data_IF_002650337717
#
_entry.id   IF_002650337717
#
_cell.length_a   1.000
_cell.length_b   1.000
_cell.length_c   1.000
_cell.angle_alpha   90.00
_cell.angle_beta   90.00
_cell.angle_gamma   90.00
#
_symmetry.space_group_name_H-M   'P 1'
#
loop_
_entity.id
_entity.type
_entity.pdbx_description
1 polymer ?
#
# COMPACT_ATOMS: atom_id res chain seq x y z
N UNK A 1 -28.87 20.23 28.53
CA UNK A 1 -28.25 20.74 27.41
C UNK A 1 -27.19 19.99 27.54
N UNK A 2 -25.88 18.65 27.40
CA UNK A 2 -24.84 18.84 27.66
C UNK A 2 -24.01 18.91 26.72
N UNK A 3 -22.95 20.01 26.71
CA UNK A 3 -22.09 20.80 25.98
C UNK A 3 -21.54 18.98 25.47
N UNK A 4 -21.03 19.44 24.24
CA UNK A 4 -20.24 18.29 23.46
C UNK A 4 -18.42 18.40 24.18
N UNK A 5 -18.55 17.36 24.87
CA UNK A 5 -16.86 17.14 25.23
C UNK A 5 -16.62 17.12 24.11
N UNK A 6 -15.04 17.46 24.01
CA UNK A 6 -14.13 17.99 23.05
C UNK A 6 -13.60 17.15 23.40
N UNK A 7 -13.37 15.80 23.13
CA UNK A 7 -12.22 14.85 22.96
C UNK A 7 -11.05 15.63 22.59
N UNK A 8 -9.96 16.18 23.56
CA UNK A 8 -9.03 16.29 23.23
C UNK A 8 -7.93 15.49 22.50
N UNK A 9 -7.77 15.38 22.04
CA UNK A 9 -6.41 14.85 20.90
C UNK A 9 -5.38 14.35 22.05
N UNK A 10 -5.23 13.16 22.40
CA UNK A 10 -3.27 12.95 22.90
C UNK A 10 -2.17 13.85 22.59
N UNK A 11 -1.88 14.62 23.04
CA UNK A 11 -0.77 15.91 23.03
C UNK A 11 0.59 15.11 22.83
N UNK A 12 0.83 14.19 22.64
CA UNK A 12 1.45 13.16 21.82
C UNK A 12 1.64 12.99 20.59
N UNK A 13 0.69 13.40 19.86
CA UNK A 13 0.21 13.12 18.45
C UNK A 13 0.30 14.78 17.86
N UNK A 14 0.27 15.37 18.70
CA UNK A 14 0.27 16.93 18.21
C UNK A 14 1.12 17.38 17.29
N UNK A 15 2.81 16.59 17.66
CA UNK A 15 4.02 17.61 16.88
C UNK A 15 3.90 16.47 15.40
N UNK A 16 2.61 15.64 15.14
CA UNK A 16 2.48 14.81 13.88
C UNK A 16 1.92 16.23 12.63
N UNK A 17 1.18 17.05 13.11
CA UNK A 17 0.72 18.48 12.60
C UNK A 17 0.95 19.51 12.78
N UNK A 18 2.73 19.58 13.29
CA UNK A 18 3.56 20.34 12.95
C UNK A 18 3.48 20.82 11.34
N UNK A 19 4.09 22.33 11.43
CA UNK A 19 4.27 23.10 10.02
C UNK A 19 6.18 22.46 9.83
N UNK A 20 6.49 21.97 10.51
CA UNK A 20 8.00 21.85 9.87
C UNK A 20 8.16 20.14 9.75
N UNK A 21 8.77 19.78 8.79
CA UNK A 21 8.61 18.33 8.34
C UNK A 21 9.78 17.39 9.27
N UNK A 22 10.78 18.76 10.05
CA UNK A 22 11.68 17.74 11.14
C UNK A 22 10.83 17.58 11.81
N UNK A 23 10.36 18.16 12.55
CA UNK A 23 9.45 17.82 13.72
C UNK A 23 8.42 16.95 13.19
N UNK A 24 7.63 16.79 12.45
CA UNK A 24 6.55 15.93 12.11
C UNK A 24 7.55 14.24 12.30
N UNK A 25 8.66 14.21 11.36
CA UNK A 25 9.62 12.92 11.27
C UNK A 25 10.00 12.61 12.73
N UNK A 26 10.42 13.47 13.58
CA UNK A 26 10.87 12.77 14.75
C UNK A 26 9.87 12.57 15.76
N UNK A 27 8.89 13.32 15.42
CA UNK A 27 7.34 12.52 16.33
C UNK A 27 6.81 11.39 15.71
N UNK A 28 7.15 11.20 14.35
CA UNK A 28 6.47 10.05 14.01
C UNK A 28 7.61 8.64 14.65
N UNK A 29 8.77 9.32 14.18
CA UNK A 29 10.17 7.80 14.44
C UNK A 29 9.82 7.78 15.93
N UNK A 30 9.60 8.65 17.21
CA UNK A 30 9.15 8.57 18.09
C UNK A 30 7.92 7.84 19.04
N UNK A 31 6.63 7.93 18.00
CA UNK A 31 5.63 6.94 18.29
C UNK A 31 5.64 5.50 17.91
N UNK A 32 6.32 5.11 16.95
CA UNK A 32 6.66 3.64 16.50
C UNK A 32 7.16 3.34 17.60
N UNK A 33 7.87 4.11 18.55
CA UNK A 33 8.40 3.40 19.75
C UNK A 33 7.54 2.66 20.87
N UNK A 34 6.29 3.39 20.96
CA UNK A 34 5.30 3.59 21.56
C UNK A 34 3.74 3.16 21.64
N UNK A 35 3.68 3.45 20.41
CA UNK A 35 1.91 3.30 19.53
C UNK A 35 1.87 1.72 20.40
N UNK A 36 3.20 0.99 20.03
CA UNK A 36 2.63 -1.03 20.03
C UNK A 36 2.31 -1.23 21.33
N UNK A 37 2.80 -0.13 22.67
CA UNK A 37 2.89 -0.58 24.11
C UNK A 37 1.24 0.32 24.75
N UNK A 38 0.72 0.99 23.80
CA UNK A 38 0.03 1.67 24.34
C UNK A 38 -1.50 1.43 23.65
N UNK A 39 -2.19 0.78 23.96
CA UNK A 39 -3.52 0.69 22.79
C UNK A 39 -4.44 1.98 22.66
N UNK A 40 -5.24 2.64 23.80
CA UNK A 40 -5.14 3.94 23.51
C UNK A 40 -4.92 5.14 22.31
N UNK A 41 -3.26 4.59 22.62
CA UNK A 41 -2.71 5.73 21.81
C UNK A 41 -3.49 4.96 20.42
N UNK A 42 -2.93 3.81 20.36
CA UNK A 42 -3.30 3.06 18.41
C UNK A 42 -4.95 3.57 18.83
N UNK A 43 -5.74 3.12 19.33
CA UNK A 43 -7.13 3.11 18.99
C UNK A 43 -7.57 4.71 18.77
N UNK A 44 -5.99 5.89 19.29
CA UNK A 44 -6.97 7.49 18.87
C UNK A 44 -6.52 8.08 17.32
N UNK A 45 -5.19 7.06 16.85
CA UNK A 45 -4.54 7.41 15.95
C UNK A 45 -5.98 6.88 14.95
N UNK A 46 -6.51 6.03 14.96
CA UNK A 46 -7.33 5.00 14.39
C UNK A 46 -8.82 6.36 14.27
N UNK A 47 -9.31 6.35 15.36
CA UNK A 47 -10.07 7.50 15.61
C UNK A 47 -9.76 9.33 14.88
N UNK A 48 -8.78 9.37 15.20
CA UNK A 48 -8.19 10.74 14.27
C UNK A 48 -8.39 9.84 12.39
N UNK A 49 -8.07 9.22 12.13
CA UNK A 49 -8.09 8.62 10.33
C UNK A 49 -9.85 8.53 10.09
N UNK A 50 -10.28 8.01 11.03
CA UNK A 50 -12.05 7.73 10.73
C UNK A 50 -12.51 9.35 10.91
N UNK A 51 -12.70 10.36 11.63
CA UNK A 51 -12.82 11.55 11.93
C UNK A 51 -12.73 12.28 10.44
N UNK A 52 -11.23 12.21 9.98
CA UNK A 52 -10.70 13.12 8.60
C UNK A 52 -11.13 12.70 7.48
N UNK A 53 -11.39 11.21 7.29
CA UNK A 53 -12.01 10.67 6.07
C UNK A 53 -13.53 10.93 6.09
N UNK A 54 -14.02 11.36 6.83
CA UNK A 54 -15.98 11.59 7.46
C UNK A 54 -15.79 12.75 7.14
N UNK A 55 -14.66 13.86 7.20
CA UNK A 55 -14.70 15.23 6.72
C UNK A 55 -14.66 15.49 5.33
N UNK A 56 -13.45 14.63 4.64
CA UNK A 56 -13.38 14.62 3.33
C UNK A 56 -12.02 16.05 3.34
N UNK A 57 -11.66 16.45 3.95
CA UNK A 57 -10.49 17.44 4.17
C UNK A 57 -9.53 16.35 3.04
N UNK A 58 -8.82 17.35 2.66
CA UNK A 58 -7.14 17.28 1.96
C UNK A 58 -6.18 16.38 3.06
N UNK A 59 -5.08 15.56 2.89
CA UNK A 59 -4.57 14.69 3.88
C UNK A 59 -3.39 15.56 4.33
N UNK A 60 -2.75 15.99 5.26
CA UNK A 60 -1.94 16.62 6.12
C UNK A 60 -0.93 15.46 6.31
N UNK A 61 0.31 15.67 6.70
CA UNK A 61 1.65 14.85 7.18
C UNK A 61 1.37 14.39 8.31
N UNK A 62 0.48 15.03 9.03
CA UNK A 62 0.12 13.81 10.11
C UNK A 62 -1.00 13.02 9.70
N UNK A 63 -1.76 12.85 9.16
CA UNK A 63 -2.73 11.93 8.50
C UNK A 63 -1.40 10.95 7.84
N UNK A 64 -0.99 11.40 6.80
CA UNK A 64 -0.08 10.33 6.36
C UNK A 64 0.92 9.29 7.05
N UNK A 65 1.46 10.10 7.89
CA UNK A 65 2.15 9.78 9.37
C UNK A 65 1.34 8.69 10.17
N UNK A 66 0.26 8.62 10.38
CA UNK A 66 -1.12 8.07 11.30
C UNK A 66 -1.12 6.57 10.59
N UNK A 67 -1.59 6.92 8.90
CA UNK A 67 -1.09 5.14 8.56
C UNK A 67 -0.13 5.16 8.38
N UNK A 68 0.97 5.07 8.04
CA UNK A 68 2.42 4.56 8.33
C UNK A 68 2.62 3.84 9.51
N UNK A 69 2.37 5.07 10.88
CA UNK A 69 2.57 4.47 11.86
C UNK A 69 1.61 3.10 12.63
N UNK A 70 0.54 2.95 12.09
CA UNK A 70 -0.07 1.78 12.13
C UNK A 70 0.06 0.57 11.48
N UNK A 71 0.86 0.79 10.35
CA UNK A 71 1.67 -0.43 9.49
C UNK A 71 2.81 -0.31 10.47
N UNK A 72 3.56 0.20 11.03
CA UNK A 72 4.86 0.10 11.49
C UNK A 72 4.55 -0.97 12.91
N UNK A 73 3.42 -0.79 13.42
CA UNK A 73 3.02 -1.48 14.53
C UNK A 73 2.03 -2.60 14.21
N UNK A 74 1.26 -3.19 13.16
CA UNK A 74 1.03 -3.78 12.25
C UNK A 74 -0.59 -4.02 13.36
N UNK A 75 -1.18 -2.89 13.48
CA UNK A 75 -2.21 -3.18 13.77
C UNK A 75 -3.31 -3.42 12.80
N UNK A 76 -3.49 -4.37 13.39
CA UNK A 76 -5.05 -5.53 12.79
C UNK A 76 -6.08 -4.78 13.14
N UNK A 77 -6.08 -4.19 14.34
CA UNK A 77 -7.74 -3.46 14.05
C UNK A 77 -7.63 -1.76 13.43
N UNK A 78 -6.91 -1.69 12.81
CA UNK A 78 -6.98 -0.49 12.32
C UNK A 78 -7.04 -1.11 10.35
N UNK A 79 -7.46 -2.32 10.49
CA UNK A 79 -7.10 -2.57 8.54
C UNK A 79 -8.47 -1.85 8.15
N UNK A 80 -9.89 -1.83 8.71
CA UNK A 80 -10.69 -1.22 8.14
C UNK A 80 -10.40 0.43 7.72
N UNK A 81 -10.19 0.70 8.61
CA UNK A 81 -9.70 2.45 8.16
C UNK A 81 -8.54 2.64 7.02
N UNK A 82 -7.52 1.78 7.34
CA UNK A 82 -6.79 1.76 6.09
C UNK A 82 -7.09 1.40 4.85
N UNK A 83 -8.20 0.51 4.39
CA UNK A 83 -8.64 0.21 3.43
C UNK A 83 -10.05 1.12 2.72
N UNK A 84 -10.23 2.17 3.85
CA UNK A 84 -11.03 3.29 3.41
C UNK A 84 -10.12 4.46 3.11
N UNK A 85 -8.72 4.69 3.86
CA UNK A 85 -7.91 5.40 3.15
C UNK A 85 -7.42 4.94 1.57
N UNK A 86 -7.28 3.81 1.42
CA UNK A 86 -7.05 3.12 0.22
C UNK A 86 -8.04 3.44 -1.02
N UNK A 87 -9.06 3.88 -0.63
CA UNK A 87 -10.04 4.33 -1.70
C UNK A 87 -10.06 5.85 -1.75
N UNK A 88 -9.29 6.30 -1.18
CA UNK A 88 -9.66 8.04 -0.97
C UNK A 88 -8.73 8.25 -2.62
N UNK A 89 -9.12 9.23 -3.51
CA UNK A 89 -8.55 10.23 -4.38
C UNK A 89 -7.27 11.03 -4.33
N UNK A 90 -6.26 10.54 -3.43
CA UNK A 90 -5.13 10.99 -2.48
C UNK A 90 -4.41 10.09 -3.09
N UNK A 91 -3.12 10.25 -3.64
CA UNK A 91 -1.86 9.43 -4.17
C UNK A 91 -1.40 9.10 -3.04
N UNK A 92 -0.98 9.83 -2.17
CA UNK A 92 0.22 10.01 -1.12
C UNK A 92 -0.32 8.98 -0.21
N UNK A 93 -1.74 9.28 0.03
CA UNK A 93 -2.27 8.24 1.05
C UNK A 93 -2.70 7.06 0.87
N UNK A 94 -2.35 7.00 -1.05
CA UNK A 94 -2.92 5.25 -1.45
C UNK A 94 -1.92 4.65 -0.89
N UNK A 95 -0.53 5.40 -1.36
CA UNK A 95 1.07 4.69 -1.46
C UNK A 95 1.33 4.57 0.16
N UNK A 96 1.08 5.20 1.31
CA UNK A 96 1.31 4.75 2.31
C UNK A 96 0.11 3.41 3.11
N UNK A 97 -1.26 3.83 2.12
CA UNK A 97 -1.98 2.67 2.92
C UNK A 97 -1.74 1.08 2.41
N UNK A 98 -0.62 0.88 0.89
CA UNK A 98 -0.33 0.10 0.51
C UNK A 98 0.23 -0.79 1.22
N UNK A 99 1.42 0.48 1.23
CA UNK A 99 2.76 0.00 2.32
C UNK A 99 2.57 -1.01 3.55
N UNK A 100 1.23 -0.41 4.34
CA UNK A 100 0.78 -0.36 5.38
C UNK A 100 -0.45 -1.73 5.65
N UNK A 101 -1.09 -2.10 4.51
CA UNK A 101 -1.47 -3.41 4.02
C UNK A 101 -0.29 -4.24 4.10
N UNK A 102 0.74 -4.18 3.93
CA UNK A 102 1.75 -5.12 3.28
C UNK A 102 2.37 -5.54 4.77
N UNK A 103 2.33 -4.48 5.20
CA UNK A 103 3.27 -4.67 6.88
C UNK A 103 1.92 -5.12 7.71
N UNK A 104 0.86 -4.98 7.57
CA UNK A 104 -0.23 -5.53 8.24
C UNK A 104 -0.36 -7.40 8.35
N UNK A 105 -0.21 -7.64 7.32
CA UNK A 105 0.47 -9.22 6.63
C UNK A 105 -0.93 -9.52 6.49
N UNK A 106 -1.38 -10.98 6.59
CA UNK A 106 -2.63 -11.68 6.58
C UNK A 106 -3.72 -11.14 6.91
N UNK A 107 -4.56 -10.47 8.07
CA UNK A 107 -5.18 -9.87 8.14
C UNK A 107 -5.96 -8.48 6.86
N UNK A 108 -4.79 -7.99 6.72
CA UNK A 108 -4.40 -6.86 5.92
C UNK A 108 -5.30 -7.72 4.38
N UNK A 109 -4.35 -9.04 4.29
CA UNK A 109 -4.60 -9.72 2.88
C UNK A 109 -6.15 -9.97 3.11
N UNK A 110 -6.67 -10.92 3.43
CA UNK A 110 -7.72 -11.20 4.02
C UNK A 110 -9.19 -10.36 3.65
N UNK A 111 -8.79 -9.09 4.05
CA UNK A 111 -9.51 -7.70 3.86
C UNK A 111 -9.77 -7.43 2.41
N UNK A 112 -8.28 -7.51 1.99
CA UNK A 112 -8.35 -7.28 0.41
C UNK A 112 -8.83 -7.92 -0.84
N UNK A 113 -8.72 -9.40 0.11
CA UNK A 113 -9.48 -10.40 -1.34
C UNK A 113 -11.24 -10.26 -0.47
N UNK A 114 -11.51 -9.99 0.30
CA UNK A 114 -13.09 -9.52 0.62
C UNK A 114 -13.46 -8.54 -0.52
N UNK A 115 -12.76 -6.99 -0.47
CA UNK A 115 -12.71 -6.42 -0.99
C UNK A 115 -12.81 -6.68 -2.87
N UNK A 116 -11.89 -7.36 -3.03
CA UNK A 116 -12.20 -7.97 -4.45
C UNK A 116 -13.07 -8.94 -4.65
N UNK A 117 -13.95 -9.17 -3.95
CA UNK A 117 -15.19 -10.49 -4.42
C UNK A 117 -16.06 -9.54 -4.95
N UNK A 118 -16.37 -8.27 -4.56
CA UNK A 118 -17.17 -7.23 -5.33
C UNK A 118 -16.60 -7.23 -6.84
N UNK A 119 -17.28 -7.40 -7.97
CA UNK A 119 -17.32 -7.88 -9.09
C UNK A 119 -17.45 -6.36 -9.92
N UNK A 120 -18.02 -5.37 -9.52
CA UNK A 120 -18.51 -4.10 -9.85
C UNK A 120 -17.34 -3.30 -9.28
N UNK A 121 -16.46 -3.50 -8.15
CA UNK A 121 -15.20 -3.00 -7.72
C UNK A 121 -14.60 -2.31 -9.07
N UNK A 122 -14.22 -0.43 -9.19
CA UNK A 122 -13.57 0.10 -9.69
C UNK A 122 -12.22 -0.49 -9.96
N UNK A 123 -12.09 0.19 -11.68
CA UNK A 123 -10.63 -0.84 -12.11
C UNK A 123 -8.91 -0.22 -11.68
N UNK A 124 -9.49 0.93 -10.71
CA UNK A 124 -8.00 1.66 -10.67
C UNK A 124 -8.23 1.13 -8.93
N UNK A 125 -9.14 0.89 -8.43
CA UNK A 125 -9.24 0.46 -6.94
C UNK A 125 -8.98 -0.82 -6.92
N UNK A 126 -9.73 -1.32 -8.08
CA UNK A 126 -8.57 -3.41 -7.62
C UNK A 126 -7.69 -3.05 -7.92
N UNK A 127 -6.58 -2.65 -8.88
CA UNK A 127 -5.31 -2.67 -9.07
C UNK A 127 -4.05 -1.85 -7.50
N UNK A 128 -4.99 -1.00 -7.23
CA UNK A 128 -4.21 -0.83 -6.14
C UNK A 128 -4.75 -1.63 -4.51
N UNK A 129 -5.64 -2.64 -4.66
CA UNK A 129 -6.25 -3.56 -3.85
C UNK A 129 -4.76 -4.53 -4.34
N UNK A 130 -4.94 -4.91 -5.73
CA UNK A 130 -4.35 -6.15 -6.01
C UNK A 130 -2.83 -5.81 -5.52
N UNK A 131 -2.11 -4.93 -5.70
CA UNK A 131 -0.68 -4.56 -5.37
C UNK A 131 -0.51 -4.60 -4.02
N UNK A 132 -1.51 -4.37 -2.67
CA UNK A 132 -1.36 -4.85 -1.59
C UNK A 132 -0.93 -6.28 -1.39
N UNK A 133 -1.52 -7.30 -2.44
CA UNK A 133 -1.85 -8.72 -2.23
C UNK A 133 0.00 -9.44 -2.23
N UNK A 134 0.60 -8.23 -3.16
CA UNK A 134 2.05 -9.01 -3.68
C UNK A 134 3.36 -8.84 -2.27
N UNK A 135 2.33 -8.28 -1.18
CA UNK A 135 3.23 -7.84 -0.38
C UNK A 135 3.78 -8.96 0.39
N UNK A 136 2.70 -9.78 0.05
CA UNK A 136 2.70 -11.71 0.80
C UNK A 136 4.09 -12.41 0.38
N UNK A 137 4.64 -11.60 -0.42
CA UNK A 137 6.47 -12.13 -0.33
C UNK A 137 7.15 -11.19 0.66
N UNK A 138 6.66 -10.87 1.68
CA UNK A 138 7.59 -9.90 2.65
C UNK A 138 7.41 -10.62 3.65
N UNK A 139 6.63 -11.86 3.95
CA UNK A 139 5.83 -12.64 4.63
C UNK A 139 6.20 -13.98 5.08
N UNK A 140 7.00 -14.86 5.68
CA UNK A 140 6.44 -16.52 5.96
C UNK A 140 4.52 -17.16 5.93
N UNK A 141 4.20 -16.34 4.95
CA UNK A 141 2.98 -16.79 5.63
C UNK A 141 2.46 -18.28 3.64
N UNK A 142 2.69 -19.28 3.97
CA UNK A 142 2.00 -20.16 2.93
C UNK A 142 0.77 -20.09 2.44
N UNK A 143 -0.20 -19.74 3.70
CA UNK A 143 -1.44 -20.38 3.68
C UNK A 143 -2.22 -19.03 2.62
N UNK A 144 -1.83 -18.07 3.58
CA UNK A 144 -2.30 -16.64 2.43
C UNK A 144 -1.90 -16.49 1.06
N UNK A 145 -0.43 -16.75 1.12
CA UNK A 145 0.00 -17.00 -0.37
C UNK A 145 -0.60 -17.91 -1.44
N UNK A 146 -1.26 -19.01 -0.92
CA UNK A 146 -1.65 -19.95 -2.08
C UNK A 146 -3.41 -18.91 -1.83
N UNK A 147 -4.32 -18.97 -0.83
CA UNK A 147 -5.26 -17.84 -1.39
C UNK A 147 -5.61 -16.63 -2.11
N UNK A 148 -4.09 -16.44 -2.46
CA UNK A 148 -3.71 -14.89 -3.02
C UNK A 148 -3.84 -15.41 -4.17
N UNK A 149 -2.79 -16.92 -4.71
CA UNK A 149 -2.85 -16.79 -5.68
C UNK A 149 -3.82 -17.87 -6.28
N UNK A 150 -4.81 -18.57 -5.73
CA UNK A 150 -6.18 -18.84 -5.79
C UNK A 150 -7.16 -17.59 -6.55
N UNK A 151 -7.51 -16.76 -5.26
CA UNK A 151 -7.57 -15.50 -5.82
C UNK A 151 -7.47 -15.07 -6.94
N UNK A 152 -6.87 -14.51 -7.47
CA UNK A 152 -5.88 -13.55 -8.68
C UNK A 152 -5.82 -15.02 -9.88
N UNK A 153 -5.61 -15.49 -9.63
CA UNK A 153 -5.94 -16.90 -11.18
C UNK A 153 -7.65 -16.89 -11.59
N UNK A 154 -8.50 -17.45 -10.35
CA UNK A 154 -10.04 -17.22 -10.69
C UNK A 154 -10.58 -15.28 -10.63
N UNK A 155 -9.83 -14.51 -10.39
CA UNK A 155 -10.07 -13.12 -11.24
C UNK A 155 -9.85 -13.09 -12.61
N UNK A 156 -8.97 -13.83 -13.32
CA UNK A 156 -8.45 -13.46 -14.76
C UNK A 156 -9.45 -14.51 -15.47
N UNK A 157 -9.93 -15.55 -14.78
CA UNK A 157 -10.77 -16.32 -15.52
C UNK A 157 -12.27 -15.74 -15.70
N UNK A 158 -12.91 -14.61 -14.99
CA UNK A 158 -13.81 -13.61 -15.25
C UNK A 158 -13.49 -13.28 -16.72
N UNK A 159 -15.18 -12.97 -17.30
CA UNK A 159 -14.63 -12.33 -18.43
C UNK A 159 -14.98 -10.75 -18.74
N UNK A 160 -14.68 -10.33 -19.18
CA UNK A 160 -14.83 -8.67 -18.96
C UNK A 160 -14.75 -7.79 -17.99
N UNK A 161 -13.69 -8.40 -16.93
CA UNK A 161 -13.16 -7.36 -15.98
C UNK A 161 -12.65 -6.00 -16.60
N UNK A 162 -12.74 -5.05 -15.40
CA UNK A 162 -11.90 -3.89 -16.29
C UNK A 162 -10.30 -3.95 -16.63
N UNK A 163 -9.65 -3.39 -17.30
CA UNK A 163 -8.54 -3.11 -17.89
C UNK A 163 -7.47 -3.37 -16.76
N UNK A 164 -7.75 -2.40 -16.05
CA UNK A 164 -6.80 -1.74 -15.04
C UNK A 164 -6.50 -3.25 -14.12
N UNK A 165 -7.70 -3.82 -13.35
CA UNK A 165 -7.95 -5.02 -12.69
C UNK A 165 -7.28 -6.31 -13.62
N UNK A 166 -7.43 -6.49 -14.59
CA UNK A 166 -6.80 -7.54 -15.14
C UNK A 166 -5.33 -7.36 -15.36
N UNK A 167 -4.77 -5.88 -15.66
CA UNK A 167 -3.34 -5.63 -16.26
C UNK A 167 -2.85 -6.18 -14.72
N UNK A 168 -3.33 -5.49 -13.63
CA UNK A 168 -2.79 -5.59 -11.93
C UNK A 168 -2.79 -7.16 -11.56
N UNK A 169 -3.96 -8.03 -12.32
CA UNK A 169 -4.07 -9.52 -11.92
C UNK A 169 -2.87 -10.30 -12.24
N UNK A 170 -3.04 -9.83 -13.39
CA UNK A 170 -1.30 -10.38 -14.31
C UNK A 170 -0.32 -10.17 -13.41
N UNK A 171 0.13 -9.05 -13.95
CA UNK A 171 1.45 -8.63 -13.01
C UNK A 171 1.27 -8.99 -11.58
N UNK A 172 0.88 -9.65 -10.83
CA UNK A 172 0.80 -9.96 -9.44
C UNK A 172 0.85 -11.06 -9.44
N UNK A 173 0.65 -11.63 -10.34
CA UNK A 173 0.69 -13.36 -10.46
C UNK A 173 2.10 -13.77 -10.75
N UNK A 174 3.13 -12.36 -12.10
CA UNK A 174 4.05 -12.54 -12.26
C UNK A 174 5.04 -12.20 -11.25
N UNK A 175 4.90 -11.10 -10.37
CA UNK A 175 5.65 -10.78 -9.21
C UNK A 175 5.66 -11.95 -8.29
N UNK A 176 4.82 -12.58 -7.97
CA UNK A 176 4.71 -13.74 -6.90
C UNK A 176 5.54 -15.03 -8.12
N UNK A 177 5.61 -15.04 -8.99
CA UNK A 177 5.86 -16.14 -9.63
C UNK A 177 4.83 -17.02 -9.88
N UNK A 178 3.86 -17.27 -10.02
CA UNK A 178 2.56 -18.39 -10.46
C UNK A 178 3.01 -18.76 -12.07
N UNK A 179 3.62 -19.34 -12.46
CA UNK A 179 4.26 -19.72 -13.42
C UNK A 179 2.71 -20.75 -14.21
N UNK A 180 2.28 -21.55 -13.24
CA UNK A 180 1.21 -22.13 -13.35
C UNK A 180 -0.31 -21.05 -14.48
N UNK A 181 -0.25 -19.56 -13.66
CA UNK A 181 -1.10 -18.90 -14.57
C UNK A 181 -0.41 -18.47 -16.52
N UNK A 182 1.18 -19.12 -16.69
CA UNK A 182 0.82 -18.33 -17.80
C UNK A 182 0.16 -18.78 -19.25
N UNK A 183 -0.92 -20.12 -18.51
CA UNK A 183 -2.13 -20.91 -19.86
C UNK A 183 -3.23 -20.04 -19.92
N UNK A 184 -3.47 -19.12 -18.15
CA UNK A 184 -4.68 -18.12 -18.33
C UNK A 184 -4.35 -16.56 -18.86
N UNK A 185 -3.22 -16.54 -18.42
CA UNK A 185 -2.71 -15.04 -18.91
C UNK A 185 -2.73 -15.11 -20.42
N UNK A 186 -2.30 -16.13 -20.95
CA UNK A 186 -2.49 -16.12 -22.82
C UNK A 186 -3.55 -15.99 -22.87
N UNK A 187 -4.39 -17.08 -22.40
CA UNK A 187 -5.89 -16.70 -22.69
C UNK A 187 -6.58 -15.26 -22.69
N UNK A 188 -6.40 -14.88 -21.65
CA UNK A 188 -7.08 -13.87 -21.61
C UNK A 188 -6.55 -12.52 -22.56
N UNK A 189 -5.12 -12.97 -22.92
CA UNK A 189 -4.64 -11.97 -23.96
C UNK A 189 -5.18 -12.10 -24.89
N UNK A 190 -5.38 -13.43 -25.59
CA UNK A 190 -6.49 -13.79 -26.87
C UNK A 190 -7.94 -13.34 -26.86
N UNK A 191 -8.36 -13.83 -25.58
CA UNK A 191 -9.88 -13.69 -25.70
C UNK A 191 -10.28 -12.17 -25.18
N UNK A 192 -9.56 -11.23 -24.30
CA UNK A 192 -10.21 -9.57 -24.04
C UNK A 192 -9.39 -8.96 -24.97
N UNK A 193 -7.74 -8.93 -25.38
CA UNK A 193 -7.20 -8.09 -25.46
C UNK A 193 -6.16 -8.76 -27.54
N UNK A 194 -7.18 -8.52 -28.08
CA UNK A 194 -6.76 -8.96 -29.31
C UNK A 194 -5.67 -8.08 -30.76
N UNK A 195 -5.61 -7.23 -29.96
CA UNK A 195 -4.62 -6.14 -30.72
C UNK A 195 -3.23 -6.14 -29.36
N UNK A 196 -3.57 -6.30 -28.64
CA UNK A 196 -2.21 -6.90 -27.65
C UNK A 196 -2.51 -5.82 -26.52
N UNK A 197 -2.01 -6.14 -25.33
CA UNK A 197 -1.77 -5.29 -23.94
C UNK A 197 -0.25 -5.34 -22.95
N UNK A 198 0.85 -4.26 -23.51
CA UNK A 198 1.90 -4.54 -23.05
C UNK A 198 1.77 -5.04 -21.68
N UNK A 199 1.16 -4.65 -20.70
CA UNK A 199 1.24 -5.02 -19.13
C UNK A 199 0.44 -6.23 -19.13
N UNK A 200 -0.10 -7.07 -19.82
CA UNK A 200 -0.30 -8.31 -19.75
C UNK A 200 0.82 -9.08 -20.17
N UNK A 201 1.50 -8.90 -21.50
CA UNK A 201 2.29 -9.34 -22.28
C UNK A 201 3.86 -9.31 -21.68
N UNK A 202 4.14 -7.95 -20.23
CA UNK A 202 5.40 -7.82 -19.71
C UNK A 202 5.22 -8.89 -18.87
N UNK A 203 3.97 -8.93 -18.08
CA UNK A 203 3.69 -10.36 -17.10
C UNK A 203 4.00 -11.76 -17.65
N UNK A 204 4.24 -11.76 -18.74
CA UNK A 204 4.14 -13.17 -19.25
C UNK A 204 5.65 -13.44 -19.45
N UNK A 205 6.45 -12.26 -20.30
CA UNK A 205 7.71 -12.09 -20.32
C UNK A 205 8.04 -12.09 -18.91
N UNK A 206 8.05 -11.71 -17.63
CA UNK A 206 8.41 -11.36 -16.50
C UNK A 206 8.71 -12.87 -15.67
N UNK A 207 7.50 -13.62 -16.14
CA UNK A 207 7.21 -15.37 -15.49
C UNK A 207 8.07 -15.92 -16.43
N UNK A 208 8.44 -15.88 -17.41
CA UNK A 208 9.11 -16.83 -18.41
C UNK A 208 10.83 -16.22 -18.19
N UNK A 209 10.80 -15.14 -17.85
CA UNK A 209 12.55 -15.03 -17.55
C UNK A 209 12.60 -15.23 -16.25
N UNK A 210 11.72 -14.81 -15.14
CA UNK A 210 11.59 -15.15 -13.48
C UNK A 210 10.67 -16.12 -13.08
N UNK A 211 11.08 -17.73 -13.07
CA UNK A 211 10.05 -18.63 -12.71
C UNK A 211 9.77 -18.35 -11.25
N UNK A 212 10.66 -17.65 -10.48
CA UNK A 212 10.41 -17.21 -9.21
C UNK A 212 9.92 -16.48 -8.55
N UNK A 213 9.22 -15.40 -9.58
CA UNK A 213 8.56 -14.25 -9.32
C UNK A 213 9.77 -13.59 -8.97
N UNK A 214 9.65 -11.92 -8.46
CA UNK A 214 10.51 -11.12 -7.71
C UNK A 214 10.59 -11.38 -6.29
N UNK A 215 12.24 -11.35 -6.54
CA UNK A 215 12.35 -11.23 -4.38
C UNK A 215 11.53 -9.97 -3.97
N UNK A 216 11.30 -10.52 -2.98
CA UNK A 216 10.57 -9.55 -2.16
C UNK A 216 11.69 -8.32 -2.10
N UNK A 217 11.85 -7.28 -1.89
CA UNK A 217 12.67 -6.91 -0.99
C UNK A 217 12.36 -6.23 0.25
N UNK A 218 12.96 -6.13 1.41
CA UNK A 218 12.82 -5.97 2.89
C UNK A 218 12.03 -4.66 2.54
N UNK A 219 10.91 -4.49 2.89
CA UNK A 219 9.97 -2.85 3.12
C UNK A 219 10.82 -2.25 3.68
N UNK A 220 10.89 -0.62 2.65
CA UNK A 220 12.70 0.20 3.62
C UNK A 220 11.97 0.65 4.85
N UNK A 221 12.74 0.69 5.91
CA UNK A 221 13.00 0.81 7.17
C UNK A 221 12.22 2.63 7.55
N UNK A 222 11.00 2.58 8.20
CA UNK A 222 10.46 3.91 8.43
C UNK A 222 11.00 5.22 8.26
N UNK A 223 12.03 5.17 8.72
CA UNK A 223 13.45 6.49 8.79
C UNK A 223 13.70 6.50 6.88
N UNK A 224 13.64 5.58 6.04
CA UNK A 224 13.66 5.87 4.70
C UNK A 224 12.75 6.12 4.02
N UNK A 225 11.38 5.69 4.42
CA UNK A 225 10.21 6.35 4.16
C UNK A 225 9.98 7.81 4.30
N UNK A 226 10.16 8.07 5.29
CA UNK A 226 9.78 9.49 6.08
C UNK A 226 10.31 10.22 5.37
N UNK A 227 11.19 10.06 4.42
CA UNK A 227 11.89 10.88 3.51
C UNK A 227 11.18 12.04 2.82
N UNK A 228 10.10 11.27 2.17
CA UNK A 228 8.76 12.36 1.43
C UNK A 228 8.05 13.16 2.19
N UNK A 229 8.93 13.59 3.37
CA UNK A 229 8.15 14.80 3.69
C UNK A 229 9.12 15.84 3.70
N UNK A 230 10.49 15.82 2.82
CA UNK A 230 11.76 16.58 2.55
C UNK A 230 11.97 16.24 1.62
N UNK A 231 11.15 15.31 0.65
CA UNK A 231 11.59 15.14 -0.73
C UNK A 231 10.13 15.60 -1.89
N UNK A 232 10.23 16.14 -2.82
CA UNK A 232 8.83 15.40 -3.53
C UNK A 232 8.94 13.87 -4.61
N UNK A 233 8.72 13.22 -3.35
CA UNK A 233 8.27 11.72 -3.65
C UNK A 233 7.49 11.31 -2.61
N UNK A 234 7.13 9.61 -3.53
CA UNK A 234 5.87 9.00 -2.91
C UNK A 234 6.22 8.14 -1.63
N UNK A 235 5.45 8.10 -0.27
CA UNK A 235 5.86 7.18 0.89
C UNK A 235 5.95 5.69 0.11
N UNK A 236 6.97 5.29 0.22
CA UNK A 236 8.00 3.99 -0.56
C UNK A 236 7.52 3.84 -1.78
N UNK A 237 7.47 4.93 -2.45
CA UNK A 237 8.25 4.74 -3.60
C UNK A 237 9.92 4.22 -3.90
N UNK A 238 10.65 3.78 -4.52
CA UNK A 238 11.89 3.25 -4.46
C UNK A 238 12.30 4.15 -5.16
N UNK A 239 13.72 4.75 -4.32
CA UNK A 239 14.63 5.75 -4.33
C UNK A 239 14.83 5.75 -6.01
N UNK A 240 14.48 5.64 -6.85
CA UNK A 240 15.14 5.79 -8.41
C UNK A 240 16.43 6.65 -8.21
N UNK A 241 17.16 5.81 -9.01
CA UNK A 241 18.69 6.72 -9.01
C UNK A 241 18.97 7.88 -9.33
N UNK A 242 17.85 8.87 -9.10
CA UNK A 242 18.03 10.41 -8.99
C UNK A 242 18.94 10.92 -8.42
N UNK A 243 19.31 10.28 -7.37
CA UNK A 243 20.56 10.74 -6.46
C UNK A 243 22.27 9.93 -7.07
N UNK A 244 22.08 9.97 -8.02
CA UNK A 244 23.68 9.48 -8.69
C UNK A 244 23.58 10.72 -9.88
N UNK A 245 22.98 11.62 -10.09
CA UNK A 245 23.14 12.74 -10.87
C UNK A 245 23.02 14.10 -10.21
N UNK A 246 23.99 14.61 -9.29
CA UNK A 246 24.73 16.03 -9.23
C UNK A 246 25.94 15.71 -9.62
N UNK A 247 25.95 16.06 -10.50
CA UNK A 247 27.61 15.95 -10.68
C UNK A 247 27.95 17.79 -10.60
N UNK A 248 27.73 18.38 -9.52
CA UNK A 248 28.35 19.62 -9.28
C UNK A 248 28.48 20.29 -8.23
N UNK A 249 29.27 20.48 -6.78
CA UNK A 249 30.51 21.39 -7.23
C UNK A 249 31.24 21.23 -5.82
N UNK A 250 32.47 20.10 -5.77
CA UNK A 250 33.38 20.83 -5.19
C UNK A 250 34.74 21.43 -5.79
N UNK A 251 34.97 22.37 -6.75
CA UNK A 251 36.03 22.49 -7.12
C UNK A 251 36.66 23.82 -5.82
N UNK A 252 36.81 23.94 -4.79
CA UNK A 252 37.19 25.02 -4.37
C UNK A 252 38.21 24.60 -3.08
N UNK A 253 39.49 24.38 -3.24
CA UNK A 253 40.84 24.58 -2.55
C UNK A 253 41.97 23.50 -3.18
#
# INVERSE_FOLDING_TARGET
MSEPIIRQRDPRLDPLFDDDSHTVMEACLDLVKVVFDDPDLEQELIELLETTLDEGEGYSSGVICSVLLLGEVRSTVATPVILRCLQQDDEVLQRASIRTMRRIGSPAFDAVIELLDDIELDGELAALAIECLEGVSLHDLPQSREAIEECLRADLMRPQMPVQRTEATALALAHLGVVEAIEIIERVLDRDFPDGNAFITDALDLLRDHPQGLSGFAEDPIENVLRWLSAEILPGAELEQAILLDPEEDSAC
#
